data_IF_438603523257
#
_entry.id   IF_438603523257
#
_cell.length_a   1.000
_cell.length_b   1.000
_cell.length_c   1.000
_cell.angle_alpha   90.00
_cell.angle_beta   90.00
_cell.angle_gamma   90.00
#
_symmetry.space_group_name_H-M   'P 1'
#
loop_
_entity.id
_entity.type
_entity.pdbx_description
1 polymer ?
#
# COMPACT_ATOMS: atom_id res chain seq x y z
N UNK A 1 15.85 -9.18 -11.50
CA UNK A 1 16.01 -9.71 -10.53
C UNK A 1 14.80 -7.99 -10.42
N UNK A 2 13.56 -8.08 -9.53
CA UNK A 2 12.61 -7.15 -9.23
C UNK A 2 12.94 -6.34 -8.75
N UNK A 3 12.44 -5.27 -8.47
CA UNK A 3 12.99 -4.29 -7.14
C UNK A 3 12.55 -5.21 -5.62
N UNK A 4 11.35 -5.91 -5.61
CA UNK A 4 10.88 -6.29 -4.45
C UNK A 4 11.72 -7.89 -4.14
N UNK A 5 12.35 -8.21 -4.95
CA UNK A 5 13.69 -9.43 -4.74
C UNK A 5 15.18 -9.13 -4.41
N UNK A 6 14.69 -7.72 -4.60
CA UNK A 6 16.23 -6.45 -4.33
C UNK A 6 16.13 -6.23 -2.64
N UNK A 7 15.20 -5.32 -2.12
CA UNK A 7 14.68 -5.69 -0.97
C UNK A 7 14.07 -6.23 -0.05
N UNK A 8 13.97 -7.77 -0.34
CA UNK A 8 14.11 -9.20 0.55
C UNK A 8 15.51 -9.34 0.87
N UNK A 9 16.31 -9.42 -0.32
CA UNK A 9 17.78 -9.31 -0.06
C UNK A 9 18.33 -8.54 0.64
N UNK A 10 17.98 -7.30 1.18
CA UNK A 10 18.60 -6.41 1.72
C UNK A 10 18.55 -6.60 3.15
N UNK A 11 17.00 -7.03 3.50
CA UNK A 11 16.59 -7.33 4.80
C UNK A 11 17.27 -8.67 5.27
N UNK A 12 17.32 -9.80 4.52
CA UNK A 12 18.47 -10.38 5.20
C UNK A 12 19.75 -10.46 5.14
N UNK A 13 19.99 -9.17 4.43
CA UNK A 13 21.47 -8.65 4.90
C UNK A 13 21.63 -8.16 6.09
N UNK A 14 20.72 -7.53 6.14
CA UNK A 14 20.82 -6.54 7.43
C UNK A 14 20.67 -7.75 8.71
N UNK A 15 19.77 -8.27 8.50
CA UNK A 15 19.29 -9.06 9.51
C UNK A 15 20.98 -10.20 10.28
N UNK A 16 21.75 -10.42 8.94
CA UNK A 16 22.46 -10.75 8.98
C UNK A 16 23.91 -10.21 9.49
N UNK A 17 23.86 -8.67 9.70
CA UNK A 17 25.13 -8.02 10.21
C UNK A 17 24.04 -6.94 11.45
N UNK A 18 23.26 -7.98 12.13
CA UNK A 18 22.82 -7.73 13.35
C UNK A 18 22.42 -5.97 13.32
N UNK A 19 21.73 -5.52 11.93
CA UNK A 19 21.55 -3.85 12.00
C UNK A 19 19.55 -4.29 12.56
N UNK A 20 19.30 -4.96 12.63
CA UNK A 20 17.73 -5.00 12.69
C UNK A 20 17.59 -6.57 12.99
N UNK A 21 16.55 -6.53 13.72
CA UNK A 21 16.11 -7.84 15.03
C UNK A 21 15.23 -8.99 13.86
N UNK A 22 15.24 -10.14 14.22
CA UNK A 22 14.80 -11.35 12.81
C UNK A 22 13.56 -11.02 12.70
N UNK A 23 12.97 -10.86 13.85
CA UNK A 23 11.53 -11.06 13.31
C UNK A 23 10.99 -9.66 12.63
N UNK A 24 11.44 -8.75 12.82
CA UNK A 24 11.60 -7.17 11.62
C UNK A 24 11.90 -7.79 10.71
N UNK A 25 13.25 -8.33 10.29
CA UNK A 25 13.57 -9.08 8.57
C UNK A 25 12.71 -10.09 9.00
N UNK A 26 12.34 -11.04 9.30
CA UNK A 26 11.51 -12.03 8.73
C UNK A 26 10.03 -11.57 7.92
N UNK A 27 9.22 -10.65 8.77
CA UNK A 27 8.33 -10.06 8.24
C UNK A 27 8.19 -9.41 6.86
N UNK A 28 9.16 -8.75 6.71
CA UNK A 28 9.56 -7.53 5.35
C UNK A 28 9.80 -8.62 4.35
N UNK A 29 10.81 -9.52 4.65
CA UNK A 29 11.19 -10.42 3.84
C UNK A 29 9.66 -11.17 3.45
N UNK A 30 8.99 -12.12 4.09
CA UNK A 30 7.59 -12.50 3.45
C UNK A 30 6.80 -11.57 2.66
N UNK A 31 6.95 -10.21 2.83
CA UNK A 31 6.26 -9.38 2.23
C UNK A 31 6.63 -9.19 0.83
N UNK A 32 8.16 -9.21 0.72
CA UNK A 32 9.14 -8.49 -0.45
C UNK A 32 9.08 -9.72 -1.48
N UNK A 33 9.18 -11.43 -0.33
CA UNK A 33 9.17 -12.35 -1.41
C UNK A 33 7.82 -12.86 -2.18
N UNK A 34 6.73 -12.55 -1.32
CA UNK A 34 5.24 -12.59 -1.86
C UNK A 34 4.93 -11.30 -3.07
N UNK A 35 5.14 -9.95 -3.07
CA UNK A 35 4.67 -9.25 -3.89
C UNK A 35 6.05 -9.56 -5.26
N UNK A 36 7.54 -10.31 -5.08
CA UNK A 36 7.89 -10.39 -5.95
C UNK A 36 7.41 -11.41 -7.53
N UNK A 37 6.45 -12.43 -6.68
CA UNK A 37 5.92 -13.10 -7.03
C UNK A 37 4.53 -12.44 -7.73
N UNK A 38 3.83 -11.87 -7.34
CA UNK A 38 3.11 -11.15 -7.74
C UNK A 38 2.78 -10.44 -9.07
N UNK A 39 2.18 -10.23 -10.47
CA UNK A 39 1.46 -9.46 -10.82
C UNK A 39 0.67 -7.98 -10.88
N UNK A 40 0.54 -7.63 -11.96
CA UNK A 40 -0.21 -6.32 -11.92
C UNK A 40 -1.96 -6.37 -11.34
N UNK A 41 -2.16 -7.43 -11.96
CA UNK A 41 -3.66 -8.17 -11.94
C UNK A 41 -3.88 -8.47 -10.25
N UNK A 42 -2.72 -9.71 -9.81
CA UNK A 42 -2.84 -9.79 -8.15
C UNK A 42 -2.58 -8.22 -7.27
N UNK A 43 -1.77 -7.37 -7.88
CA UNK A 43 -1.53 -6.39 -6.93
C UNK A 43 -3.08 -5.45 -6.91
N UNK A 44 -3.79 -5.27 -7.55
CA UNK A 44 -5.48 -4.86 -8.28
C UNK A 44 -6.03 -5.79 -7.02
N UNK A 45 -5.89 -6.70 -7.27
CA UNK A 45 -7.17 -7.67 -6.26
C UNK A 45 -6.56 -7.93 -4.61
N UNK A 46 -5.57 -7.57 -4.61
CA UNK A 46 -5.28 -6.37 -3.20
C UNK A 46 -5.78 -5.37 -2.60
N UNK A 47 -6.19 -4.61 -3.59
CA UNK A 47 -6.89 -3.08 -3.13
C UNK A 47 -8.16 -3.77 -2.90
N UNK A 48 -8.45 -4.36 -4.17
CA UNK A 48 -10.38 -4.84 -4.39
C UNK A 48 -10.41 -5.54 -3.05
N UNK A 49 -9.89 -6.19 -2.78
CA UNK A 49 -9.86 -7.40 -1.35
C UNK A 49 -10.55 -6.14 -0.09
N UNK A 50 -10.49 -5.23 -0.36
CA UNK A 50 -11.14 -4.07 1.43
C UNK A 50 -9.42 -4.12 2.34
N UNK A 51 -8.62 -5.31 1.87
CA UNK A 51 -7.83 -5.23 3.09
C UNK A 51 -7.04 -4.15 3.44
N UNK A 52 -6.43 -2.94 2.37
CA UNK A 52 -5.94 -1.79 2.46
C UNK A 52 -6.95 -0.27 2.82
N UNK A 53 -8.45 -0.64 2.62
CA UNK A 53 -9.10 0.19 2.31
C UNK A 53 -9.42 1.10 3.61
N UNK A 54 -8.97 0.88 4.71
CA UNK A 54 -8.88 1.78 6.49
C UNK A 54 -7.77 2.10 6.62
N UNK A 55 -6.74 1.80 6.03
CA UNK A 55 -5.30 2.04 5.51
C UNK A 55 -5.13 3.13 4.47
N UNK A 56 -5.60 3.11 3.49
CA UNK A 56 -5.38 4.29 2.55
C UNK A 56 -6.47 4.90 3.07
N UNK A 57 -7.86 5.16 3.56
CA UNK A 57 -8.66 6.26 4.43
C UNK A 57 -7.70 7.14 4.66
N UNK A 58 -6.66 6.44 5.91
CA UNK A 58 -6.24 7.29 6.76
C UNK A 58 -4.89 8.24 6.66
N UNK A 59 -4.17 7.27 5.77
CA UNK A 59 -3.59 7.95 4.60
C UNK A 59 -4.11 9.52 4.41
N UNK A 60 -5.36 9.03 3.02
CA UNK A 60 -5.84 9.85 2.86
C UNK A 60 -6.54 11.26 3.60
N UNK A 61 -7.14 11.25 4.80
CA UNK A 61 -7.03 12.37 5.85
C UNK A 61 -6.28 12.74 6.32
N UNK A 62 -5.48 12.09 6.63
CA UNK A 62 -4.15 12.80 6.92
C UNK A 62 -3.39 13.90 6.13
N UNK A 63 -3.36 13.66 4.55
CA UNK A 63 -2.80 14.43 3.83
C UNK A 63 -3.72 15.44 3.40
N UNK A 64 -5.25 15.37 3.79
CA UNK A 64 -6.41 16.12 3.63
C UNK A 64 -6.08 17.41 4.47
N UNK A 65 -5.84 16.85 5.88
CA UNK A 65 -5.46 17.94 7.32
C UNK A 65 -4.34 18.24 7.19
N UNK A 66 -3.13 18.08 6.69
CA UNK A 66 -1.71 18.50 6.37
C UNK A 66 -1.49 19.45 5.19
N UNK A 67 -2.52 19.60 3.93
CA UNK A 67 -2.59 20.31 3.21
C UNK A 67 -3.47 21.37 3.12
N UNK A 68 -3.77 21.47 4.63
CA UNK A 68 -4.81 22.63 5.16
C UNK A 68 -5.61 22.87 4.00
N UNK A 69 -6.47 21.97 4.11
CA UNK A 69 -7.85 21.82 3.38
C UNK A 69 -8.80 22.00 4.01
N UNK A 70 -10.11 22.76 4.07
CA UNK A 70 -10.90 23.27 4.61
C UNK A 70 -11.92 22.08 4.57
N UNK A 71 -12.61 22.22 5.74
CA UNK A 71 -13.32 20.81 6.50
C UNK A 71 -14.22 20.15 5.61
N UNK A 72 -14.99 20.66 5.29
CA UNK A 72 -16.34 20.55 4.03
C UNK A 72 -15.46 19.73 3.18
N UNK A 73 -14.45 20.80 2.49
CA UNK A 73 -13.75 20.46 1.16
C UNK A 73 -13.07 18.74 1.63
N UNK A 74 -12.29 18.46 2.77
CA UNK A 74 -11.70 17.33 2.93
C UNK A 74 -12.69 16.54 3.12
N UNK A 75 -14.04 16.47 3.70
CA UNK A 75 -15.15 15.56 4.05
C UNK A 75 -15.10 15.06 2.65
N UNK A 76 -15.57 15.92 1.85
CA UNK A 76 -16.15 15.56 -0.07
C UNK A 76 -15.05 14.79 -0.34
N UNK A 77 -13.74 14.69 -0.36
CA UNK A 77 -12.68 13.74 -0.98
C UNK A 77 -12.34 12.70 0.50
N UNK A 78 -12.25 12.24 1.40
CA UNK A 78 -13.24 11.29 1.85
C UNK A 78 -13.83 10.33 1.84
N UNK A 79 -15.16 10.85 1.05
CA UNK A 79 -16.76 10.58 0.99
C UNK A 79 -16.44 9.98 -0.31
N UNK A 80 -15.73 11.16 -1.21
CA UNK A 80 -15.00 9.90 -2.44
C UNK A 80 -14.20 9.06 -2.38
N UNK A 81 -13.37 8.95 -1.82
CA UNK A 81 -12.53 8.07 -2.10
C UNK A 81 -13.38 6.99 -1.48
N UNK A 82 -14.09 6.85 -0.17
CA UNK A 82 -15.45 5.47 -0.23
C UNK A 82 -15.87 5.31 -1.43
N UNK A 83 -17.07 6.09 -1.93
CA UNK A 83 -17.45 5.54 -2.87
C UNK A 83 -16.66 4.94 -3.90
N UNK A 84 -15.28 5.18 -4.60
CA UNK A 84 -14.86 4.98 -5.62
C UNK A 84 -14.26 3.52 -4.75
N UNK A 85 -14.18 3.23 -3.66
CA UNK A 85 -13.69 1.89 -2.46
C UNK A 85 -14.54 1.22 -3.45
N UNK A 86 -16.14 1.21 -3.47
CA UNK A 86 -17.78 0.50 -3.49
C UNK A 86 -17.45 0.63 -5.12
N UNK A 87 -17.23 1.15 -5.58
CA UNK A 87 -17.93 1.45 -7.15
C UNK A 87 -16.93 1.17 -8.27
N UNK A 88 -15.56 1.21 -8.12
CA UNK A 88 -14.25 0.94 -9.23
C UNK A 88 -13.74 -0.10 -9.05
N UNK A 89 -13.30 -0.94 -9.49
CA UNK A 89 -11.94 -1.89 -9.48
C UNK A 89 -10.93 -0.87 -9.44
N UNK A 90 -9.68 -1.47 -8.37
CA UNK A 90 -7.84 -0.69 -8.91
C UNK A 90 -7.79 -0.42 -10.10
N UNK A 91 -8.13 -1.83 -10.99
CA UNK A 91 -7.56 -1.73 -12.20
C UNK A 91 -8.55 -0.59 -13.21
N UNK A 92 -9.91 -0.45 -12.99
CA UNK A 92 -10.46 0.68 -13.62
C UNK A 92 -9.75 2.17 -13.08
N UNK A 93 -9.45 2.10 -12.01
CA UNK A 93 -9.00 3.13 -11.80
C UNK A 93 -7.57 3.63 -11.97
N UNK A 94 -6.56 2.91 -12.40
CA UNK A 94 -5.44 3.15 -12.51
C UNK A 94 -5.33 2.65 -14.28
N UNK A 95 -5.85 2.03 -15.06
CA UNK A 95 -6.35 2.21 -16.64
C UNK A 95 -6.87 3.64 -17.23
N UNK A 96 -7.72 4.38 -16.24
CA UNK A 96 -8.61 5.42 -16.22
C UNK A 96 -7.09 6.97 -15.97
N UNK A 97 -6.09 6.88 -16.29
CA UNK A 97 -5.23 7.80 -15.36
C UNK A 97 -4.44 8.59 -17.19
#
# INVERSE_FOLDING_TARGET
MNGYEIMAASYRQMVKQGRIDKETADKEIRIYDFLATCDTEDICRMVDSSAFNDIIKAFVETAVKNADIDEDAGEKVVAQLCYLFDEKTARQVLDGR
#
